data_IF_657423034104
#
_entry.id   IF_657423034104
#
_cell.length_a   1.000
_cell.length_b   1.000
_cell.length_c   1.000
_cell.angle_alpha   90.00
_cell.angle_beta   90.00
_cell.angle_gamma   90.00
#
_symmetry.space_group_name_H-M   'P 1'
#
loop_
_entity.id
_entity.type
_entity.pdbx_description
1 polymer ?
#
# COMPACT_ATOMS: atom_id res chain seq x y z
N UNK A 1 7.27 17.08 2.17
CA UNK A 1 6.34 16.55 2.94
C UNK A 1 5.66 15.19 3.06
N UNK A 2 5.68 14.86 4.17
CA UNK A 2 5.67 13.76 4.81
C UNK A 2 4.04 13.43 5.21
N UNK A 3 3.22 12.46 4.68
CA UNK A 3 2.01 11.98 4.98
C UNK A 3 2.12 10.64 6.04
N UNK A 4 2.81 10.58 6.47
CA UNK A 4 2.88 9.23 7.45
C UNK A 4 2.34 8.95 8.58
N UNK A 5 1.13 10.13 8.72
CA UNK A 5 -0.06 9.93 9.78
C UNK A 5 -1.19 9.51 8.96
N UNK A 6 -1.39 9.67 7.93
CA UNK A 6 -2.31 9.35 7.40
C UNK A 6 -2.85 7.59 7.07
N UNK A 7 -2.04 6.75 6.36
CA UNK A 7 -2.40 5.12 6.82
C UNK A 7 -2.66 4.79 8.05
N UNK A 8 -2.72 5.07 9.02
CA UNK A 8 -3.51 4.65 10.25
C UNK A 8 -5.26 5.31 9.97
N UNK A 9 -5.91 6.32 9.25
CA UNK A 9 -6.99 6.51 9.20
C UNK A 9 -7.65 5.15 8.11
N UNK A 10 -7.26 4.19 7.54
CA UNK A 10 -7.83 3.22 7.36
C UNK A 10 -8.25 2.22 7.46
N UNK A 11 -7.84 2.39 8.76
CA UNK A 11 -7.93 1.38 10.26
C UNK A 11 -9.74 0.93 10.47
N UNK A 12 -10.21 2.39 9.84
CA UNK A 12 -11.87 2.59 10.28
C UNK A 12 -12.23 2.41 9.25
N UNK A 13 -12.04 1.80 7.95
CA UNK A 13 -12.44 1.75 6.71
C UNK A 13 -13.32 0.24 6.65
N UNK A 14 -14.48 0.23 6.44
CA UNK A 14 -15.35 -0.79 6.75
C UNK A 14 -15.11 -1.72 5.43
N UNK A 15 -14.55 -1.37 4.01
CA UNK A 15 -14.23 -2.29 3.05
C UNK A 15 -12.76 -3.36 3.63
N UNK A 16 -11.85 -2.63 4.53
CA UNK A 16 -10.88 -3.16 4.45
C UNK A 16 -11.05 -3.70 5.65
N UNK A 17 -11.78 -3.58 6.74
CA UNK A 17 -12.37 -4.61 7.93
C UNK A 17 -12.50 -5.70 7.41
N UNK A 18 -13.97 -5.60 6.26
CA UNK A 18 -14.17 -7.11 5.30
C UNK A 18 -12.92 -7.85 5.09
N UNK A 19 -11.85 -7.45 4.80
CA UNK A 19 -11.25 -8.38 4.10
C UNK A 19 -9.73 -8.78 4.87
N UNK A 20 -9.55 -8.19 5.77
CA UNK A 20 -8.46 -8.50 6.65
C UNK A 20 -8.61 -9.96 7.23
N UNK A 21 -7.67 -10.61 7.92
CA UNK A 21 -7.62 -11.84 8.35
C UNK A 21 -7.87 -13.08 7.09
N UNK A 22 -8.38 -12.67 5.84
CA UNK A 22 -8.88 -13.24 4.49
C UNK A 22 -7.45 -14.33 3.78
N UNK A 23 -7.78 -15.34 3.88
CA UNK A 23 -6.80 -15.73 3.00
C UNK A 23 -6.48 -15.15 1.70
N UNK A 24 -7.50 -15.27 1.07
CA UNK A 24 -7.68 -14.42 -0.25
C UNK A 24 -9.02 -13.37 0.18
N UNK A 25 -8.93 -12.31 -0.83
CA UNK A 25 -9.88 -11.13 -1.05
C UNK A 25 -9.48 -10.26 -1.90
N UNK A 26 -10.50 -9.23 -2.22
CA UNK A 26 -10.56 -8.46 -3.40
C UNK A 26 -10.90 -7.41 -2.86
N UNK A 27 -10.43 -6.17 -3.06
CA UNK A 27 -10.51 -4.63 -2.43
C UNK A 27 -10.38 -4.27 -3.96
N UNK A 28 -11.59 -3.59 -4.12
CA UNK A 28 -12.19 -2.00 -4.98
C UNK A 28 -11.31 -0.87 -4.64
N UNK A 29 -10.47 -0.56 -5.20
CA UNK A 29 -9.70 1.03 -4.75
C UNK A 29 -9.53 1.65 -6.31
N UNK A 30 -10.09 3.31 -6.11
CA UNK A 30 -9.75 3.88 -7.32
C UNK A 30 -8.26 3.82 -7.33
N UNK A 31 -7.81 4.31 -8.49
CA UNK A 31 -6.24 4.43 -8.95
C UNK A 31 -5.68 5.66 -8.37
N UNK A 32 -6.08 6.76 -7.87
CA UNK A 32 -5.48 7.66 -6.84
C UNK A 32 -5.41 7.60 -5.58
N UNK A 33 -6.09 6.43 -5.30
CA UNK A 33 -6.01 6.33 -3.84
C UNK A 33 -5.47 4.68 -3.96
N UNK A 34 -4.64 4.23 -4.18
CA UNK A 34 -3.83 2.86 -4.06
C UNK A 34 -2.56 2.65 -3.29
N UNK A 35 -1.85 3.93 -3.42
CA UNK A 35 -0.82 3.98 -2.69
C UNK A 35 -1.32 4.35 -0.89
N UNK A 36 -2.05 4.93 -0.90
CA UNK A 36 -2.57 5.23 0.04
C UNK A 36 -3.09 3.87 0.86
N UNK A 37 -4.02 3.36 0.28
CA UNK A 37 -4.29 2.00 0.66
C UNK A 37 -4.12 0.91 1.20
N UNK A 38 -2.70 0.84 0.43
CA UNK A 38 -1.39 0.05 0.13
C UNK A 38 -0.71 0.28 1.40
N UNK A 39 -0.23 1.92 1.56
CA UNK A 39 0.25 2.14 2.92
C UNK A 39 -0.19 1.77 3.98
N UNK A 40 -1.61 1.79 3.97
CA UNK A 40 -2.82 1.61 5.22
C UNK A 40 -2.86 0.20 5.41
N UNK A 41 -2.84 -0.52 4.52
CA UNK A 41 -2.32 -1.84 4.84
C UNK A 41 -1.61 -2.70 5.71
N UNK A 42 -0.29 -2.03 5.27
CA UNK A 42 1.00 -2.25 5.91
C UNK A 42 1.17 -2.06 7.28
N UNK A 43 0.27 -0.89 7.45
CA UNK A 43 0.12 -0.66 9.15
C UNK A 43 -1.08 -1.21 9.87
N UNK A 44 -2.01 -1.86 8.92
CA UNK A 44 -3.32 -2.38 9.84
C UNK A 44 -3.41 -3.61 9.65
N UNK A 45 -2.41 -4.34 8.69
CA UNK A 45 -1.96 -5.64 9.05
C UNK A 45 -1.38 -6.77 9.64
N UNK A 46 -0.28 -5.42 10.11
CA UNK A 46 1.08 -5.99 10.63
C UNK A 46 1.86 -6.64 9.98
N UNK A 47 1.22 -7.09 8.79
CA UNK A 47 2.35 -8.55 7.89
C UNK A 47 3.47 -7.45 7.22
N UNK A 48 4.31 -7.89 7.29
CA UNK A 48 5.78 -7.30 6.88
C UNK A 48 6.55 -7.91 6.60
N UNK A 49 7.20 -8.53 5.17
CA UNK A 49 6.90 -7.33 4.30
C UNK A 49 5.49 -7.94 3.41
N UNK A 50 5.42 -6.47 2.58
CA UNK A 50 4.29 -6.53 1.97
C UNK A 50 4.90 -6.47 0.60
N UNK A 51 4.36 -7.51 -0.48
CA UNK A 51 4.93 -7.56 -2.23
C UNK A 51 3.81 -7.19 -2.34
N UNK A 52 4.18 -6.25 -3.38
CA UNK A 52 2.71 -5.44 -4.76
C UNK A 52 3.58 -5.56 -5.46
N UNK A 53 2.42 -6.68 -6.23
CA UNK A 53 2.95 -6.76 -7.87
C UNK A 53 2.00 -5.66 -8.46
N UNK A 54 2.57 -5.05 -9.76
CA UNK A 54 2.12 -4.37 -11.03
C UNK A 54 2.48 -4.40 -12.29
N UNK A 55 1.69 -4.15 -12.99
CA UNK A 55 1.84 -4.87 -14.76
C UNK A 55 3.13 -4.01 -15.47
N UNK A 56 3.55 -3.16 -15.12
CA UNK A 56 4.57 -2.45 -15.90
C UNK A 56 5.58 -2.01 -14.86
N UNK A 57 6.93 -1.91 -15.30
CA UNK A 57 8.03 -1.03 -14.32
C UNK A 57 7.76 0.20 -13.96
N UNK A 58 6.76 1.10 -15.04
CA UNK A 58 6.72 2.49 -14.57
C UNK A 58 5.68 2.64 -13.66
N UNK A 59 4.44 1.46 -13.57
CA UNK A 59 3.41 1.64 -12.69
C UNK A 59 4.46 1.53 -11.28
N UNK A 60 5.21 0.54 -11.09
CA UNK A 60 6.54 0.39 -10.09
C UNK A 60 6.56 1.17 -9.28
N UNK A 61 7.63 2.22 -10.76
CA UNK A 61 8.27 3.13 -10.08
C UNK A 61 7.10 4.24 -9.43
N UNK A 62 6.33 4.43 -10.24
CA UNK A 62 5.11 5.39 -9.79
C UNK A 62 5.10 5.58 -8.51
N UNK A 63 4.55 3.74 -8.44
CA UNK A 63 4.11 3.43 -6.74
C UNK A 63 5.09 3.49 -5.26
N UNK A 64 6.21 3.31 -5.79
CA UNK A 64 7.38 3.45 -5.01
C UNK A 64 7.46 4.74 -4.54
N UNK A 65 7.32 5.91 -5.35
CA UNK A 65 7.79 7.10 -5.51
C UNK A 65 6.06 7.62 -4.19
N UNK A 66 5.43 7.16 -4.92
CA UNK A 66 3.55 7.83 -3.97
C UNK A 66 3.93 7.61 -2.44
N UNK A 67 4.52 5.88 -2.34
CA UNK A 67 4.41 5.17 -0.63
C UNK A 67 5.13 5.66 0.08
N UNK A 68 6.31 5.71 -0.92
CA UNK A 68 7.19 6.78 -0.10
C UNK A 68 7.48 7.92 0.81
N UNK A 69 6.11 8.61 0.04
CA UNK A 69 5.46 9.62 0.89
C UNK A 69 4.78 9.37 2.36
N UNK A 70 4.17 7.88 2.17
CA UNK A 70 3.58 7.36 3.30
C UNK A 70 4.21 6.78 4.38
N UNK A 71 4.98 6.11 3.86
CA UNK A 71 6.10 5.12 4.70
C UNK A 71 7.61 5.62 5.00
N UNK A 72 8.02 6.60 4.18
CA UNK A 72 9.23 7.24 4.44
C UNK A 72 10.42 5.90 3.65
N UNK A 73 11.28 6.60 3.19
CA UNK A 73 12.07 6.00 2.03
C UNK A 73 13.19 4.70 2.10
N UNK A 74 12.97 4.97 3.80
CA UNK A 74 14.00 3.90 3.84
C UNK A 74 13.04 2.32 4.31
N UNK A 75 11.47 2.58 3.92
CA UNK A 75 10.35 1.43 3.89
C UNK A 75 9.61 0.90 2.66
N UNK A 76 10.10 1.18 1.80
CA UNK A 76 10.07 0.84 0.32
C UNK A 76 11.04 0.66 -0.47
N UNK A 77 11.15 -0.43 -0.84
CA UNK A 77 12.33 -1.07 -1.81
C UNK A 77 11.27 -1.35 -3.27
N UNK A 78 12.25 -1.30 -4.55
CA UNK A 78 11.74 -1.66 -5.95
C UNK A 78 12.92 -2.78 -6.10
N UNK A 79 11.59 -4.11 -6.66
CA UNK A 79 12.09 -5.08 -7.03
C UNK A 79 12.46 -5.56 -8.59
N UNK A 80 13.48 -4.86 -9.63
CA UNK A 80 13.11 -4.71 -10.97
C UNK A 80 12.87 -5.99 -11.70
N UNK A 81 12.82 -5.48 -12.86
CA UNK A 81 12.49 -7.03 -13.37
C UNK A 81 13.41 -7.36 -14.42
N UNK A 82 14.38 -7.47 -14.38
CA UNK A 82 15.71 -7.63 -14.89
C UNK A 82 15.59 -8.86 -15.91
#
# INVERSE_FOLDING_TARGET
MHLTSLPKLLRDEPAVLEVLGRSSAVLAVPEPARAFTIAGLSEVSRRSPLVVAVPTSGDAERLVRDLTTFLGDDEVDLFPAW
#
